data_IF_912410724578
#
_entry.id   IF_912410724578
#
_cell.length_a   1.000
_cell.length_b   1.000
_cell.length_c   1.000
_cell.angle_alpha   90.00
_cell.angle_beta   90.00
_cell.angle_gamma   90.00
#
_symmetry.space_group_name_H-M   'P 1'
#
loop_
_entity.id
_entity.type
_entity.pdbx_description
1 polymer ?
#
# COMPACT_ATOMS: atom_id res chain seq x y z
N UNK A 1 25.36 8.99 5.07
CA UNK A 1 24.60 8.90 4.20
C UNK A 1 23.74 9.98 4.11
N UNK A 2 23.20 10.58 3.15
CA UNK A 2 22.02 11.77 3.56
C UNK A 2 20.66 11.05 2.92
N UNK A 3 19.73 11.58 4.05
CA UNK A 3 18.62 10.79 4.47
C UNK A 3 17.31 11.59 3.87
N UNK A 4 16.77 11.32 3.37
CA UNK A 4 15.00 12.47 2.60
C UNK A 4 14.00 11.85 2.92
N UNK A 5 13.27 12.18 3.21
CA UNK A 5 11.28 12.03 3.18
C UNK A 5 10.93 12.13 1.46
N UNK A 6 10.43 11.61 0.79
CA UNK A 6 9.20 11.61 -0.20
C UNK A 6 7.87 11.62 0.12
N UNK A 7 7.24 12.18 0.31
CA UNK A 7 5.64 12.17 -0.24
C UNK A 7 4.91 11.42 -1.77
N UNK A 8 5.02 10.21 -2.21
CA UNK A 8 4.82 10.00 -3.08
C UNK A 8 3.21 9.58 -3.21
N UNK A 9 2.09 9.86 -4.69
CA UNK A 9 0.97 9.19 -4.70
C UNK A 9 1.14 7.84 -5.17
N UNK A 10 0.10 7.32 -4.95
CA UNK A 10 -0.17 5.87 -5.09
C UNK A 10 -0.04 5.71 -6.60
N UNK A 11 0.55 5.10 -7.43
CA UNK A 11 0.47 4.30 -8.57
C UNK A 11 1.42 5.63 -9.50
N UNK A 12 2.12 6.99 -8.63
CA UNK A 12 2.58 7.88 -9.41
C UNK A 12 4.11 7.51 -9.55
N UNK A 13 4.66 7.74 -10.72
CA UNK A 13 6.43 7.17 -11.30
C UNK A 13 6.81 8.87 -10.66
N UNK A 14 7.36 9.58 -9.69
CA UNK A 14 8.80 10.48 -9.27
C UNK A 14 9.91 10.26 -9.60
N UNK A 15 10.22 11.15 -10.44
CA UNK A 15 11.74 10.76 -10.66
C UNK A 15 12.78 11.56 -9.33
N UNK A 16 12.95 10.81 -8.77
CA UNK A 16 13.75 11.13 -7.14
C UNK A 16 15.18 10.91 -7.49
N UNK A 17 15.70 11.98 -6.68
CA UNK A 17 17.07 11.96 -6.36
C UNK A 17 17.63 12.34 -5.29
N UNK A 18 18.82 12.61 -4.83
CA UNK A 18 19.71 13.14 -3.74
C UNK A 18 19.52 13.80 -4.05
N UNK A 19 19.11 15.23 -2.57
CA UNK A 19 19.01 16.89 -3.24
C UNK A 19 20.36 17.05 -2.90
N UNK A 20 21.66 16.08 -2.30
CA UNK A 20 23.05 16.95 -2.05
C UNK A 20 23.78 16.35 -3.20
N UNK A 21 23.93 15.33 -3.99
CA UNK A 21 24.89 15.30 -5.22
C UNK A 21 23.90 14.41 -6.32
N UNK A 22 22.55 14.64 -6.28
CA UNK A 22 21.77 14.50 -7.77
C UNK A 22 21.60 12.98 -8.13
N UNK A 23 22.72 12.25 -7.49
CA UNK A 23 22.56 10.27 -7.85
C UNK A 23 20.81 10.30 -7.89
N UNK A 24 20.41 9.16 -8.33
CA UNK A 24 19.45 8.59 -8.79
C UNK A 24 19.54 7.06 -7.84
N UNK A 25 20.66 7.27 -7.65
CA UNK A 25 21.14 5.73 -6.91
C UNK A 25 20.19 5.67 -5.00
N UNK A 26 19.59 5.27 -5.02
CA UNK A 26 18.66 5.54 -3.75
C UNK A 26 18.37 4.47 -2.91
N UNK A 27 18.44 4.16 -1.92
CA UNK A 27 17.99 2.95 -1.01
C UNK A 27 16.79 2.87 -0.40
N UNK A 28 15.80 2.26 0.10
CA UNK A 28 14.34 2.56 0.40
C UNK A 28 14.59 2.35 1.82
N UNK A 29 14.77 3.17 2.87
CA UNK A 29 14.30 2.86 4.24
C UNK A 29 13.35 2.56 4.71
N UNK A 30 12.39 3.25 4.58
CA UNK A 30 11.40 3.25 5.13
C UNK A 30 10.29 3.75 4.53
N UNK A 31 9.39 2.96 4.94
CA UNK A 31 7.82 3.25 3.72
C UNK A 31 6.40 3.52 4.47
N UNK A 32 6.01 4.85 4.57
CA UNK A 32 4.21 4.48 5.44
C UNK A 32 3.64 3.57 4.23
N UNK A 33 2.95 2.84 4.87
CA UNK A 33 1.80 2.09 3.95
C UNK A 33 0.49 3.26 3.50
N UNK A 34 0.37 3.86 2.70
CA UNK A 34 -0.06 4.62 2.00
C UNK A 34 -2.09 3.86 2.04
N UNK A 35 -2.40 4.07 3.30
CA UNK A 35 -3.69 3.70 3.32
C UNK A 35 -4.47 4.90 2.77
N UNK A 36 -4.49 5.47 1.41
CA UNK A 36 -4.81 6.51 1.06
C UNK A 36 -6.48 6.32 0.11
N UNK A 37 -6.24 5.02 -0.06
CA UNK A 37 -7.32 4.41 -1.04
C UNK A 37 -8.30 4.34 -0.87
N UNK A 38 -9.19 5.04 -0.33
CA UNK A 38 -10.84 4.89 0.20
C UNK A 38 -11.13 4.43 1.28
N UNK A 39 -11.73 4.47 2.19
CA UNK A 39 -12.57 3.93 3.13
C UNK A 39 -13.14 2.71 2.28
N UNK A 40 -12.63 1.79 2.71
CA UNK A 40 -13.54 0.39 1.72
C UNK A 40 -14.56 0.90 1.85
N UNK A 41 -15.85 0.63 0.60
CA UNK A 41 -17.38 0.23 0.79
C UNK A 41 -17.46 -0.75 1.42
N UNK A 42 -16.59 -1.27 2.54
CA UNK A 42 -17.19 -2.80 3.12
C UNK A 42 -18.73 -2.00 3.96
N UNK A 43 -19.74 -2.47 3.74
CA UNK A 43 -20.72 -2.12 4.13
C UNK A 43 -20.72 -2.38 5.72
N UNK A 44 -21.27 -1.87 6.75
CA UNK A 44 -20.83 -1.74 8.17
C UNK A 44 -21.27 -3.48 8.76
N UNK A 45 -20.77 -3.97 9.40
CA UNK A 45 -20.34 -5.13 9.94
C UNK A 45 -19.99 -6.17 9.06
N UNK A 46 -19.73 -6.00 7.94
CA UNK A 46 -19.28 -6.65 6.74
C UNK A 46 -17.81 -7.00 6.79
N UNK A 47 -16.42 -7.99 6.49
CA UNK A 47 -15.40 -8.40 6.21
C UNK A 47 -15.10 -7.82 5.10
N UNK A 48 -13.77 -7.89 4.70
CA UNK A 48 -13.36 -7.54 2.86
C UNK A 48 -13.85 -8.62 1.98
N UNK A 49 -14.48 -9.71 2.18
CA UNK A 49 -14.90 -9.98 1.37
C UNK A 49 -16.29 -10.77 1.35
N UNK A 50 -16.91 -9.45 1.87
CA UNK A 50 -18.34 -9.13 2.61
C UNK A 50 -18.74 -10.00 3.02
N UNK A 51 -18.42 -10.98 4.17
CA UNK A 51 -19.15 -12.01 5.29
C UNK A 51 -19.66 -11.24 6.40
N UNK A 52 -19.89 -11.66 7.35
CA UNK A 52 -19.84 -10.96 9.22
C UNK A 52 -18.91 -11.59 9.58
N UNK A 53 -18.39 -12.69 9.28
CA UNK A 53 -17.42 -13.32 9.72
C UNK A 53 -16.16 -13.23 9.31
N UNK A 54 -14.80 -13.31 10.13
CA UNK A 54 -13.60 -13.67 9.57
C UNK A 54 -13.61 -14.95 8.65
N UNK A 55 -12.41 -14.71 7.77
CA UNK A 55 -12.00 -15.79 6.66
C UNK A 55 -11.01 -16.85 7.80
N UNK A 56 -11.24 -18.04 7.54
CA UNK A 56 -10.28 -18.69 8.03
C UNK A 56 -8.68 -18.88 7.70
N UNK A 57 -8.54 -18.56 6.43
CA UNK A 57 -7.52 -18.33 6.07
C UNK A 57 -7.31 -17.21 5.16
N UNK A 58 -5.83 -16.22 5.32
CA UNK A 58 -5.63 -15.16 4.89
C UNK A 58 -4.76 -15.40 3.71
N UNK A 59 -4.42 -15.05 3.02
CA UNK A 59 -5.82 -13.86 2.08
C UNK A 59 -6.17 -14.47 1.37
N UNK A 60 -7.50 -13.83 0.99
CA UNK A 60 -9.17 -14.45 0.73
C UNK A 60 -8.90 -14.84 -0.97
N UNK A 61 -8.22 -16.09 -1.77
CA UNK A 61 -8.50 -16.69 -3.19
C UNK A 61 -9.47 -17.20 -3.53
N UNK A 62 -10.03 -17.14 -4.66
CA UNK A 62 -10.48 -17.81 -6.00
C UNK A 62 -11.61 -18.92 -5.90
N UNK A 63 -12.03 -18.47 -4.61
CA UNK A 63 -13.18 -19.45 -4.48
C UNK A 63 -14.35 -18.36 -3.59
N UNK A 64 -13.93 -17.13 -3.37
CA UNK A 64 -15.12 -16.17 -3.73
C UNK A 64 -15.36 -14.84 -2.57
N UNK A 65 -14.46 -14.34 -1.92
CA UNK A 65 -13.24 -13.38 -2.83
C UNK A 65 -12.81 -12.44 -2.05
N UNK A 66 -11.33 -11.99 -1.77
CA UNK A 66 -10.68 -10.74 -1.36
C UNK A 66 -9.37 -11.29 -1.35
N UNK A 67 -8.39 -11.28 -2.11
CA UNK A 67 -6.98 -11.29 -2.43
C UNK A 67 -6.81 -10.36 -2.97
N UNK A 68 -5.04 -9.27 -2.32
CA UNK A 68 -4.48 -8.77 -2.69
C UNK A 68 -3.45 -9.69 -3.50
N UNK A 69 -3.18 -9.41 -4.88
CA UNK A 69 -2.49 -9.95 -5.51
C UNK A 69 -1.46 -8.57 -5.72
#
# INVERSE_FOLDING_TARGET
GAEAEYLIGVGKKENISCKNCGSTELERILSVASFLGGISQHSPGRTCCGREERCDTPPCSDRGVCRRG
#
